data_IF_666351118110
#
_entry.id   IF_666351118110
#
_cell.length_a   1.000
_cell.length_b   1.000
_cell.length_c   1.000
_cell.angle_alpha   90.00
_cell.angle_beta   90.00
_cell.angle_gamma   90.00
#
_symmetry.space_group_name_H-M   'P 1'
#
loop_
_entity.id
_entity.type
_entity.pdbx_description
1 polymer ?
#
# COMPACT_ATOMS: atom_id res chain seq x y z
N UNK A 1 24.15 -9.51 -10.37
CA UNK A 1 23.37 -9.64 -11.45
C UNK A 1 22.89 -8.26 -11.56
N UNK A 2 22.93 -7.96 -12.98
CA UNK A 2 22.44 -7.00 -13.40
C UNK A 2 21.19 -6.88 -14.18
N UNK A 3 20.16 -6.02 -14.01
CA UNK A 3 19.07 -6.07 -14.72
C UNK A 3 18.90 -4.95 -15.33
N UNK A 4 18.19 -5.22 -16.43
CA UNK A 4 17.94 -3.67 -17.48
C UNK A 4 16.87 -3.79 -18.20
N UNK A 5 16.47 -3.04 -18.75
CA UNK A 5 15.04 -2.29 -19.53
C UNK A 5 15.54 -3.03 -21.43
N UNK A 6 14.71 -3.50 -21.28
CA UNK A 6 14.69 -4.27 -22.88
C UNK A 6 14.02 -3.12 -24.02
N UNK A 7 13.16 -2.19 -23.41
CA UNK A 7 12.31 -1.23 -24.12
C UNK A 7 13.19 -0.10 -22.96
N UNK A 8 12.58 1.33 -24.08
CA UNK A 8 12.42 2.87 -23.45
C UNK A 8 11.77 2.82 -22.65
N UNK A 9 11.86 3.47 -21.58
CA UNK A 9 10.96 3.88 -20.58
C UNK A 9 9.49 4.68 -21.09
N UNK A 10 8.44 4.48 -20.00
CA UNK A 10 7.07 5.06 -20.48
C UNK A 10 7.28 6.39 -20.98
N UNK A 11 6.80 7.20 -21.43
CA UNK A 11 7.19 8.41 -21.97
C UNK A 11 5.93 9.75 -20.47
N UNK A 12 5.61 9.10 -20.05
CA UNK A 12 4.27 9.75 -18.59
C UNK A 12 4.42 9.34 -17.12
N UNK A 13 4.59 7.45 -17.03
CA UNK A 13 4.29 6.98 -15.99
C UNK A 13 5.54 6.33 -15.73
N UNK A 14 5.72 5.77 -14.22
CA UNK A 14 6.99 4.81 -14.28
C UNK A 14 5.74 3.48 -14.43
N UNK A 15 7.06 2.66 -14.60
CA UNK A 15 6.60 1.52 -14.98
C UNK A 15 7.29 0.59 -13.32
N UNK A 16 6.37 -0.48 -13.24
CA UNK A 16 6.29 -0.73 -12.15
C UNK A 16 7.09 -2.74 -12.66
N UNK A 17 7.68 -3.13 -12.10
CA UNK A 17 7.53 -4.40 -12.19
C UNK A 17 8.64 -5.36 -10.71
N UNK A 18 7.92 -6.50 -10.70
CA UNK A 18 8.53 -7.26 -9.62
C UNK A 18 9.12 -8.79 -9.98
N UNK A 19 10.52 -8.47 -9.24
CA UNK A 19 11.71 -9.24 -9.90
C UNK A 19 11.75 -10.35 -8.78
N UNK A 20 11.24 -12.07 -9.21
CA UNK A 20 11.66 -12.69 -8.55
C UNK A 20 13.10 -13.28 -7.95
N UNK A 21 13.58 -13.98 -7.12
CA UNK A 21 14.65 -14.64 -7.27
C UNK A 21 14.49 -15.82 -6.09
N UNK A 22 14.51 -16.91 -6.76
CA UNK A 22 14.04 -17.93 -6.39
C UNK A 22 15.33 -19.00 -5.95
N UNK A 23 15.74 -19.46 -4.93
CA UNK A 23 16.45 -21.00 -4.74
C UNK A 23 16.21 -21.94 -5.57
N UNK A 24 16.82 -22.57 -5.92
CA UNK A 24 16.88 -24.19 -6.60
C UNK A 24 17.38 -25.18 -5.72
N UNK A 25 16.63 -25.75 -4.90
CA UNK A 25 17.16 -26.63 -4.11
C UNK A 25 17.67 -27.81 -4.60
N UNK A 26 18.66 -28.23 -3.61
CA UNK A 26 19.61 -29.67 -4.15
C UNK A 26 18.78 -30.79 -4.47
N UNK A 27 18.64 -31.83 -5.03
CA UNK A 27 17.48 -33.02 -5.08
C UNK A 27 17.50 -33.49 -3.68
N UNK A 28 16.93 -33.99 -3.10
CA UNK A 28 16.60 -34.57 -2.00
C UNK A 28 17.57 -36.02 -1.86
N UNK A 29 18.31 -36.69 -1.05
CA UNK A 29 18.99 -37.46 -0.62
C UNK A 29 17.89 -38.83 -0.67
N UNK A 30 18.24 -40.10 -1.21
CA UNK A 30 17.26 -41.36 -0.35
C UNK A 30 17.80 -41.18 0.87
N UNK A 31 16.24 -41.48 2.15
CA UNK A 31 16.22 -41.24 3.58
C UNK A 31 16.85 -40.07 4.13
N UNK A 32 16.65 -39.26 3.31
CA UNK A 32 16.37 -37.52 4.10
C UNK A 32 15.18 -37.59 4.84
N UNK A 33 15.05 -37.56 6.12
CA UNK A 33 13.55 -37.52 7.31
C UNK A 33 13.73 -35.82 7.49
N UNK A 34 13.74 -34.44 6.92
CA UNK A 34 13.85 -33.77 7.57
C UNK A 34 12.77 -32.61 6.89
N UNK A 35 13.02 -31.44 7.01
CA UNK A 35 12.33 -29.81 6.20
C UNK A 35 13.66 -29.61 5.43
N UNK A 36 13.01 -29.15 3.94
CA UNK A 36 13.92 -28.74 2.56
C UNK A 36 13.16 -27.37 2.54
N UNK A 37 14.00 -25.90 3.11
CA UNK A 37 13.76 -24.90 2.77
C UNK A 37 14.06 -24.12 1.53
N UNK A 38 13.02 -23.91 0.84
CA UNK A 38 13.70 -23.03 -0.84
C UNK A 38 13.18 -21.29 -0.79
N UNK A 39 14.06 -20.36 -0.44
CA UNK A 39 13.68 -19.28 -0.54
C UNK A 39 13.02 -18.96 -2.08
N UNK A 40 11.98 -17.85 -1.78
CA UNK A 40 11.44 -17.15 -2.82
C UNK A 40 11.61 -15.44 -1.99
N UNK A 41 11.90 -14.39 -3.29
CA UNK A 41 12.49 -13.45 -2.66
C UNK A 41 11.75 -11.79 -4.25
N UNK A 42 10.62 -11.39 -3.60
CA UNK A 42 10.21 -10.72 -4.44
C UNK A 42 10.07 -9.32 -4.58
N UNK A 43 11.76 -8.80 -5.10
CA UNK A 43 11.70 -7.11 -4.95
C UNK A 43 10.68 -6.36 -5.89
N UNK A 44 10.30 -5.20 -5.72
CA UNK A 44 9.46 -4.41 -6.22
C UNK A 44 10.77 -3.65 -7.04
N UNK A 45 10.30 -3.30 -8.40
CA UNK A 45 11.20 -2.47 -9.65
C UNK A 45 10.80 -1.18 -10.19
N UNK A 46 11.01 0.02 -9.74
CA UNK A 46 10.10 0.74 -10.61
C UNK A 46 11.08 1.53 -11.40
N UNK A 47 11.08 1.59 -12.50
CA UNK A 47 11.49 2.83 -13.91
C UNK A 47 10.81 3.92 -13.82
N UNK A 48 11.60 4.86 -13.71
CA UNK A 48 11.20 6.32 -14.04
C UNK A 48 10.75 6.85 -15.36
N UNK A 49 9.71 7.09 -15.19
CA UNK A 49 8.88 7.82 -16.37
C UNK A 49 10.13 8.93 -17.22
N UNK A 50 10.23 9.51 -18.48
CA UNK A 50 10.99 10.30 -18.96
C UNK A 50 10.59 11.58 -18.61
N UNK A 51 8.91 11.86 -18.33
CA UNK A 51 8.22 13.49 -17.81
C UNK A 51 9.21 13.18 -16.08
N UNK A 52 8.92 14.47 -15.95
CA UNK A 52 8.98 15.17 -14.29
C UNK A 52 8.04 14.27 -13.61
N UNK A 53 8.56 13.89 -12.06
CA UNK A 53 7.46 12.77 -11.67
C UNK A 53 6.31 14.03 -11.04
N UNK A 54 4.91 13.34 -11.27
CA UNK A 54 4.02 13.96 -10.72
C UNK A 54 3.07 13.01 -9.38
N UNK A 55 2.80 14.25 -8.37
CA UNK A 55 2.53 13.04 -7.42
C UNK A 55 1.03 13.74 -7.16
N UNK A 56 -0.21 13.00 -7.46
CA UNK A 56 -1.42 13.79 -6.95
C UNK A 56 -2.36 12.32 -6.72
N UNK A 57 -2.65 12.40 -5.52
CA UNK A 57 -3.12 11.32 -5.06
C UNK A 57 -4.76 11.48 -3.96
N UNK A 58 -5.80 11.13 -4.61
CA UNK A 58 -7.09 11.27 -3.80
C UNK A 58 -7.49 10.27 -2.41
N UNK A 59 -7.68 10.81 -1.84
CA UNK A 59 -8.67 10.16 -0.47
C UNK A 59 -9.55 9.87 -0.16
N UNK A 60 -10.28 9.15 -0.02
CA UNK A 60 -11.88 9.02 0.65
C UNK A 60 -11.31 7.49 1.83
N UNK A 61 -12.91 8.08 2.68
CA UNK A 61 -12.94 7.49 3.94
C UNK A 61 -14.67 6.91 3.87
N UNK A 62 -14.78 5.36 3.88
CA UNK A 62 -16.68 5.02 4.27
C UNK A 62 -16.75 4.07 5.15
N UNK A 63 -17.63 4.32 5.93
CA UNK A 63 -17.62 3.51 7.03
C UNK A 63 -18.77 1.95 7.03
N UNK A 64 -18.58 1.40 6.95
CA UNK A 64 -18.57 0.33 6.18
C UNK A 64 -19.44 -0.70 7.90
N UNK A 65 -19.71 -2.00 7.23
CA UNK A 65 -20.57 -3.29 8.60
C UNK A 65 -19.81 -3.19 9.57
N UNK A 66 -20.16 -3.34 11.07
CA UNK A 66 -19.79 -3.30 12.30
C UNK A 66 -18.74 -2.39 12.83
N UNK A 67 -19.00 -1.13 12.15
CA UNK A 67 -17.97 -0.01 12.42
C UNK A 67 -16.53 -0.31 11.85
N UNK A 68 -16.44 -0.91 10.86
CA UNK A 68 -14.64 -0.64 10.48
C UNK A 68 -15.10 0.35 9.47
N UNK A 69 -13.47 0.89 9.28
CA UNK A 69 -13.68 2.15 8.52
C UNK A 69 -12.56 1.46 6.91
N UNK A 70 -13.22 1.73 5.63
CA UNK A 70 -12.31 1.97 4.37
C UNK A 70 -11.77 2.83 3.88
N UNK A 71 -10.75 3.14 3.65
CA UNK A 71 -9.74 4.27 3.46
C UNK A 71 -9.55 3.88 2.42
N UNK A 72 -9.57 4.69 1.26
CA UNK A 72 -9.32 4.23 -0.45
C UNK A 72 -8.49 5.31 -0.54
N UNK A 73 -6.97 5.14 -1.22
CA UNK A 73 -6.15 6.44 -1.88
C UNK A 73 -6.30 5.79 -3.43
N UNK A 74 -6.11 6.81 -4.46
CA UNK A 74 -6.20 6.46 -5.98
C UNK A 74 -5.47 7.79 -6.29
N UNK A 75 -4.05 6.76 -7.07
CA UNK A 75 -2.96 7.60 -7.92
C UNK A 75 -3.42 8.58 -8.88
N UNK A 76 -3.57 9.50 -9.12
CA UNK A 76 -3.65 10.15 -10.18
C UNK A 76 -2.60 10.85 -10.79
N UNK A 77 -1.11 10.57 -9.90
CA UNK A 77 -0.27 11.07 -10.35
C UNK A 77 0.34 9.63 -11.50
N UNK A 78 1.72 10.17 -11.79
CA UNK A 78 2.69 9.23 -12.61
C UNK A 78 3.49 8.61 -11.56
N UNK A 79 3.37 8.73 -10.62
CA UNK A 79 4.88 8.00 -10.22
C UNK A 79 4.07 7.14 -9.12
N UNK A 80 4.78 6.15 -8.05
CA UNK A 80 3.99 5.21 -7.48
C UNK A 80 3.56 6.23 -5.71
N UNK A 81 2.94 5.86 -4.66
CA UNK A 81 2.72 6.21 -3.63
C UNK A 81 3.38 5.04 -2.51
N UNK A 82 3.92 5.00 -1.41
CA UNK A 82 4.68 4.07 -0.97
C UNK A 82 3.87 4.15 0.45
N UNK A 83 2.56 3.46 0.63
CA UNK A 83 2.25 4.04 2.45
C UNK A 83 2.77 3.20 2.95
N UNK A 84 3.49 3.01 4.28
CA UNK A 84 3.65 2.57 5.15
C UNK A 84 2.71 2.24 6.50
N UNK A 85 2.07 3.29 6.60
CA UNK A 85 1.04 2.95 7.41
C UNK A 85 -0.08 3.87 7.55
N UNK A 86 -1.09 3.58 8.18
CA UNK A 86 -2.58 4.25 8.26
C UNK A 86 -3.22 4.21 9.35
N UNK A 87 -3.59 4.82 9.59
CA UNK A 87 -5.15 5.18 10.65
C UNK A 87 -6.12 6.46 10.66
N UNK A 88 -7.28 6.63 11.34
CA UNK A 88 -8.24 7.35 11.33
C UNK A 88 -8.14 7.62 12.73
N UNK A 89 -9.05 8.89 13.32
CA UNK A 89 -9.75 9.23 14.25
C UNK A 89 -10.68 10.05 13.92
N UNK A 90 -11.91 9.85 14.82
CA UNK A 90 -12.92 10.64 14.51
C UNK A 90 -12.37 11.90 15.45
N UNK A 91 -13.29 13.08 14.69
CA UNK A 91 -12.84 14.59 15.29
C UNK A 91 -12.41 15.02 16.37
N UNK A 92 -13.27 14.33 17.50
CA UNK A 92 -14.05 14.17 18.68
C UNK A 92 -12.56 13.30 19.60
N UNK A 93 -12.08 12.66 19.04
CA UNK A 93 -11.17 11.38 19.40
C UNK A 93 -11.40 10.27 20.14
N UNK A 94 -13.08 9.79 19.95
CA UNK A 94 -13.80 9.02 20.75
C UNK A 94 -13.72 7.43 20.12
N UNK A 95 -13.74 7.96 18.57
CA UNK A 95 -13.23 6.66 17.79
C UNK A 95 -11.63 6.77 17.21
N UNK A 96 -11.12 5.78 17.19
CA UNK A 96 -10.23 5.34 16.65
C UNK A 96 -9.76 4.19 15.58
N UNK A 97 -9.62 4.07 14.60
CA UNK A 97 -9.24 2.79 13.53
C UNK A 97 -7.51 2.95 13.28
N UNK A 98 -7.12 1.71 13.24
CA UNK A 98 -5.87 1.24 13.07
C UNK A 98 -5.68 -0.36 12.34
N UNK A 99 -5.18 0.15 11.41
CA UNK A 99 -4.95 -1.51 10.69
C UNK A 99 -3.46 -1.63 10.72
N UNK A 100 -2.54 -3.00 10.40
CA UNK A 100 -1.31 -2.94 9.87
C UNK A 100 -0.65 -2.46 9.25
N UNK A 101 0.64 -2.04 9.99
CA UNK A 101 1.34 -1.41 8.72
C UNK A 101 2.23 -2.35 7.74
N UNK A 102 1.54 -2.41 7.28
CA UNK A 102 2.00 -3.95 6.28
C UNK A 102 2.41 -2.58 4.78
N UNK A 103 3.79 -2.45 3.85
CA UNK A 103 3.88 -1.81 3.46
C UNK A 103 3.22 -1.74 1.98
N UNK A 104 2.43 -1.13 1.34
CA UNK A 104 2.00 -1.26 0.71
C UNK A 104 2.07 0.05 -0.71
N UNK A 105 2.19 -0.16 -2.33
CA UNK A 105 2.03 0.43 -3.01
C UNK A 105 0.37 0.73 -3.67
N UNK A 106 0.63 2.16 -4.08
CA UNK A 106 -0.62 2.60 -4.90
C UNK A 106 0.35 3.41 -6.76
N UNK A 107 0.04 2.13 -7.27
CA UNK A 107 0.59 2.37 -9.00
C UNK A 107 0.44 3.53 -9.34
N UNK A 108 0.36 4.20 -10.75
CA UNK A 108 -0.45 5.23 -11.29
C UNK A 108 -0.95 5.00 -11.66
N UNK A 109 -2.21 5.65 -11.84
CA UNK A 109 -3.38 4.88 -12.34
C UNK A 109 -4.51 4.20 -11.63
N UNK A 110 -4.13 3.53 -10.11
CA UNK A 110 -4.49 2.65 -9.99
C UNK A 110 -5.19 3.26 -7.92
N UNK A 111 -5.84 2.30 -7.21
CA UNK A 111 -6.24 2.42 -6.02
C UNK A 111 -6.19 1.16 -5.30
N UNK A 112 -6.15 1.82 -4.44
CA UNK A 112 -5.86 1.00 -3.19
C UNK A 112 -6.94 0.85 -1.83
N UNK A 113 -7.11 -0.12 -1.18
CA UNK A 113 -8.22 0.13 0.19
C UNK A 113 -7.84 -0.28 1.14
N UNK A 114 -7.90 -0.11 2.41
CA UNK A 114 -7.44 -0.48 3.48
C UNK A 114 -8.93 -0.72 4.13
N UNK A 115 -9.43 -1.54 5.03
CA UNK A 115 -10.17 -1.60 5.93
C UNK A 115 -9.69 -2.10 7.34
N UNK A 116 -10.07 -1.04 8.37
CA UNK A 116 -9.12 -0.57 9.16
C UNK A 116 -10.36 -1.20 10.43
N UNK A 117 -10.43 -1.89 11.33
CA UNK A 117 -11.40 -2.40 12.64
C UNK A 117 -11.36 -1.13 13.21
N UNK A 118 -12.58 -1.25 14.27
CA UNK A 118 -12.50 0.11 15.46
C UNK A 118 -11.69 -0.10 16.80
N UNK A 119 -11.23 0.53 17.13
CA UNK A 119 -10.27 0.37 18.66
C UNK A 119 -10.82 1.13 19.56
N UNK A 120 -11.78 0.19 20.49
CA UNK A 120 -12.64 0.43 21.16
C UNK A 120 -14.08 0.90 20.91
N UNK A 121 -15.01 1.09 21.62
CA UNK A 121 -16.32 1.12 21.76
C UNK A 121 -16.78 2.15 20.75
N UNK A 122 -16.94 2.43 19.13
CA UNK A 122 -17.45 3.13 18.25
C UNK A 122 -18.65 3.13 19.02
N UNK A 123 -19.22 4.41 19.45
CA UNK A 123 -20.33 5.00 19.80
C UNK A 123 -20.87 5.51 18.76
N UNK A 124 -21.81 5.66 17.67
CA UNK A 124 -21.81 6.11 16.85
C UNK A 124 -20.92 6.54 15.39
N UNK A 125 -21.48 6.92 14.10
CA UNK A 125 -21.34 7.49 13.21
C UNK A 125 -20.53 8.91 12.16
N UNK A 126 -18.91 8.50 12.33
CA UNK A 126 -18.96 10.18 12.39
C UNK A 126 -19.45 10.80 11.20
N UNK A 127 -19.49 12.37 10.74
CA UNK A 127 -19.94 12.83 9.80
C UNK A 127 -18.23 13.13 8.98
N UNK A 128 -17.39 12.84 9.75
CA UNK A 128 -16.14 13.25 9.18
C UNK A 128 -15.32 12.37 10.23
N UNK A 129 -13.79 11.93 9.59
CA UNK A 129 -12.01 11.70 10.36
C UNK A 129 -11.33 12.07 9.94
N UNK A 130 -10.35 11.81 10.71
CA UNK A 130 -8.93 12.37 10.38
C UNK A 130 -8.07 11.46 9.24
N UNK A 131 -7.62 11.14 8.51
CA UNK A 131 -7.13 10.26 7.93
C UNK A 131 -5.07 10.60 7.98
N UNK A 132 -4.72 9.75 9.02
CA UNK A 132 -2.88 9.51 9.07
C UNK A 132 -2.14 8.76 8.43
N UNK A 133 -1.44 9.25 7.74
CA UNK A 133 -0.94 7.86 6.53
C UNK A 133 0.31 8.10 6.47
N UNK A 134 1.45 7.34 7.11
CA UNK A 134 2.94 7.74 6.50
C UNK A 134 3.32 7.25 5.45
N UNK A 135 3.46 8.13 4.38
CA UNK A 135 4.34 7.98 3.10
C UNK A 135 5.80 8.32 2.66
N UNK A 136 6.13 7.75 1.62
CA UNK A 136 7.28 8.35 1.04
C UNK A 136 7.31 9.39 0.20
N UNK A 137 6.33 10.15 0.04
CA UNK A 137 6.12 12.00 -0.19
C UNK A 137 6.06 12.56 1.01
N UNK A 138 5.69 12.01 2.00
CA UNK A 138 5.43 13.08 3.38
C UNK A 138 3.94 12.33 4.13
N UNK A 139 3.89 12.72 5.23
CA UNK A 139 3.06 12.41 5.63
C UNK A 139 1.19 12.75 5.43
N UNK A 140 0.44 12.13 5.33
CA UNK A 140 -0.60 12.89 5.24
C UNK A 140 -1.69 12.71 6.25
N UNK A 141 -2.40 14.05 6.61
CA UNK A 141 -3.42 14.20 7.80
C UNK A 141 -4.15 15.34 6.99
N UNK A 142 -5.47 14.69 6.82
CA UNK A 142 -6.39 14.90 6.19
C UNK A 142 -8.10 14.87 6.50
N UNK A 143 -8.82 15.53 6.44
CA UNK A 143 -10.21 15.60 6.97
C UNK A 143 -11.30 14.84 5.91
N UNK A 144 -11.72 13.71 6.23
CA UNK A 144 -12.60 13.33 4.72
C UNK A 144 -13.73 12.90 5.71
N UNK A 145 -14.96 13.56 4.69
CA UNK A 145 -16.07 13.02 4.88
C UNK A 145 -16.74 11.74 4.41
N UNK A 146 -17.67 11.43 5.90
CA UNK A 146 -18.21 9.90 5.72
C UNK A 146 -19.68 9.92 5.36
N UNK A 147 -19.78 9.34 4.27
CA UNK A 147 -20.90 9.56 3.76
C UNK A 147 -21.95 8.16 4.27
#
# INVERSE_FOLDING_TARGET
MRVGLRRAPEPRNELAYRLYVQEVPPPMQPGFSGLQVALRIGIPVFVAARAAPERAVDWSAVLVSQGALTITARNRGSVNLQVRSIAAEAPDGRATWAGDSALTYVLPGSERSWTLPPSGAATGRPASVVVKAATDAGDVDTRLAVP
#
